data_IF_926999406236
#
_entry.id   IF_926999406236
#
_cell.length_a   1.000
_cell.length_b   1.000
_cell.length_c   1.000
_cell.angle_alpha   90.00
_cell.angle_beta   90.00
_cell.angle_gamma   90.00
#
_symmetry.space_group_name_H-M   'P 1'
#
loop_
_entity.id
_entity.type
_entity.pdbx_description
1 polymer ?
#
# COMPACT_ATOMS: atom_id res chain seq x y z
N UNK A 1 62.30 10.84 118.22
CA UNK A 1 60.84 9.60 117.84
C UNK A 1 60.06 10.51 117.12
N UNK A 2 60.18 11.81 116.93
CA UNK A 2 59.26 12.60 116.29
C UNK A 2 59.65 12.42 114.71
N UNK A 3 61.05 12.46 113.91
CA UNK A 3 61.55 12.64 112.46
C UNK A 3 60.76 11.56 112.34
N UNK A 4 60.94 10.50 112.51
CA UNK A 4 60.41 9.39 111.70
C UNK A 4 59.02 8.91 111.71
N UNK A 5 58.30 9.59 112.28
CA UNK A 5 56.98 9.71 112.49
C UNK A 5 56.05 10.77 111.25
N UNK A 6 56.96 11.58 110.77
CA UNK A 6 57.24 12.98 110.01
C UNK A 6 57.62 12.17 108.20
N UNK A 7 58.51 11.42 108.52
CA UNK A 7 59.07 11.33 107.43
C UNK A 7 58.39 9.76 106.66
N UNK A 8 57.38 9.16 107.73
CA UNK A 8 56.75 8.43 107.42
C UNK A 8 55.38 9.09 106.66
N UNK A 9 54.81 9.97 107.24
CA UNK A 9 53.98 11.22 107.16
C UNK A 9 54.28 11.21 106.04
N UNK A 10 54.88 12.15 105.47
CA UNK A 10 55.52 12.39 104.31
C UNK A 10 55.67 11.50 103.32
N UNK A 11 56.02 9.90 103.01
CA UNK A 11 56.32 9.19 102.28
C UNK A 11 55.01 8.33 101.66
N UNK A 12 54.16 8.25 102.96
CA UNK A 12 52.61 8.38 102.76
C UNK A 12 51.75 8.95 101.49
N UNK A 13 52.09 10.17 102.07
CA UNK A 13 51.08 11.62 101.35
C UNK A 13 51.93 11.67 100.42
N UNK A 14 52.88 11.88 100.16
CA UNK A 14 54.02 11.77 98.65
C UNK A 14 53.21 10.50 97.57
N UNK A 15 53.24 9.77 97.90
CA UNK A 15 53.37 8.21 97.67
C UNK A 15 51.26 7.83 96.72
N UNK A 16 50.38 8.43 98.09
CA UNK A 16 49.37 8.86 97.56
C UNK A 16 49.17 9.30 96.74
N UNK A 17 49.77 10.82 96.95
CA UNK A 17 49.79 11.71 95.18
C UNK A 17 50.29 11.49 94.31
N UNK A 18 51.16 10.73 93.92
CA UNK A 18 52.09 9.78 92.79
C UNK A 18 50.89 8.92 92.45
N UNK A 19 49.79 8.22 93.01
CA UNK A 19 48.98 6.92 93.01
C UNK A 19 48.08 7.78 92.15
N UNK A 20 47.49 8.56 92.68
CA UNK A 20 46.33 9.20 92.08
C UNK A 20 46.62 9.87 91.38
N UNK A 21 47.81 10.69 90.84
CA UNK A 21 48.26 11.65 89.55
C UNK A 21 48.09 10.47 88.11
N UNK A 22 48.90 8.56 88.75
CA UNK A 22 49.10 8.19 87.72
C UNK A 22 48.02 7.65 87.51
N UNK A 23 46.53 7.07 88.23
CA UNK A 23 45.28 6.89 88.36
C UNK A 23 44.48 7.94 87.29
N UNK A 24 44.94 9.48 87.51
CA UNK A 24 44.52 10.14 86.86
C UNK A 24 45.16 10.35 84.59
N UNK A 25 46.24 9.92 85.23
CA UNK A 25 46.73 9.86 83.94
C UNK A 25 46.47 8.53 82.80
N UNK A 26 46.45 7.58 83.67
CA UNK A 26 45.24 6.56 82.91
C UNK A 26 44.66 6.78 82.40
N UNK A 27 43.43 7.33 83.08
CA UNK A 27 41.93 7.45 83.08
C UNK A 27 42.07 8.53 81.98
N UNK A 28 42.89 9.79 81.77
CA UNK A 28 42.88 10.76 80.52
C UNK A 28 43.66 9.51 79.15
N UNK A 29 44.05 8.74 79.44
CA UNK A 29 44.74 8.07 78.45
C UNK A 29 43.74 7.01 77.71
N UNK A 30 42.53 5.99 78.44
CA UNK A 30 41.62 5.71 77.93
C UNK A 30 40.31 6.02 77.42
N UNK A 31 40.43 7.48 78.06
CA UNK A 31 39.36 8.41 77.21
C UNK A 31 40.14 9.08 75.96
N UNK A 32 41.23 9.54 75.52
CA UNK A 32 41.82 9.80 74.42
C UNK A 32 41.78 8.66 73.47
N UNK A 33 42.17 7.37 73.87
CA UNK A 33 41.77 6.13 72.88
C UNK A 33 40.50 5.59 72.47
N UNK A 34 39.57 5.96 73.65
CA UNK A 34 38.35 5.97 73.07
C UNK A 34 37.62 6.96 72.43
N UNK A 35 38.25 8.22 72.64
CA UNK A 35 37.92 9.71 71.37
C UNK A 35 38.42 8.68 69.56
N UNK A 36 39.68 8.31 70.15
CA UNK A 36 40.45 7.88 68.71
C UNK A 36 39.78 6.85 68.37
N UNK A 37 39.44 6.09 68.85
CA UNK A 37 38.65 4.78 68.45
C UNK A 37 37.06 5.23 67.74
N UNK A 38 36.11 6.08 68.40
CA UNK A 38 35.35 6.99 67.85
C UNK A 38 35.86 7.76 66.37
N UNK A 39 36.45 8.29 66.27
CA UNK A 39 36.41 9.14 65.38
C UNK A 39 37.33 8.46 64.21
N UNK A 40 38.04 7.23 64.46
CA UNK A 40 38.40 6.42 63.51
C UNK A 40 37.05 5.39 62.94
N UNK A 41 36.23 4.89 63.59
CA UNK A 41 35.35 4.20 63.10
C UNK A 41 34.23 5.25 62.54
N UNK A 42 33.89 6.87 62.74
CA UNK A 42 33.23 7.68 61.89
C UNK A 42 33.85 7.71 61.04
N UNK A 43 35.25 8.24 60.80
CA UNK A 43 35.82 8.08 59.44
C UNK A 43 35.74 6.97 58.53
N UNK A 44 35.71 5.63 59.40
CA UNK A 44 35.38 4.61 57.92
C UNK A 44 33.80 4.65 57.57
N UNK A 45 33.04 4.49 58.36
CA UNK A 45 31.62 5.16 58.19
C UNK A 45 31.85 5.85 56.82
N UNK A 46 31.97 6.70 57.60
CA UNK A 46 32.37 8.21 56.16
C UNK A 46 32.86 7.92 54.64
N UNK A 47 33.85 7.04 54.75
CA UNK A 47 34.51 6.63 53.86
C UNK A 47 33.87 5.33 53.01
N UNK A 48 33.40 4.27 53.57
CA UNK A 48 32.42 3.81 53.07
C UNK A 48 31.19 4.42 52.86
N UNK A 49 30.85 5.07 53.50
CA UNK A 49 29.48 5.88 52.36
C UNK A 49 29.27 7.07 51.14
N UNK A 50 31.20 7.66 51.28
CA UNK A 50 31.39 8.21 50.26
C UNK A 50 31.83 7.59 49.21
N UNK A 51 32.39 5.90 49.14
CA UNK A 51 32.14 5.23 48.13
C UNK A 51 31.13 4.69 47.83
N UNK A 52 30.05 4.56 48.57
CA UNK A 52 28.55 3.73 48.05
C UNK A 52 27.71 5.29 47.07
N UNK A 53 28.38 6.62 47.53
CA UNK A 53 27.38 7.18 46.95
C UNK A 53 27.84 7.98 45.70
N UNK A 54 29.46 7.38 45.72
CA UNK A 54 30.44 7.94 44.26
C UNK A 54 29.45 6.60 43.24
N UNK A 55 29.41 5.28 43.57
CA UNK A 55 29.19 4.19 42.98
C UNK A 55 28.15 4.42 42.24
N UNK A 56 26.95 5.10 43.34
CA UNK A 56 25.48 5.25 42.68
C UNK A 56 25.96 6.78 42.13
N UNK A 57 26.12 7.71 41.96
CA UNK A 57 26.28 8.50 41.24
C UNK A 57 26.76 8.28 39.69
N UNK A 58 27.97 7.17 39.57
CA UNK A 58 28.55 6.80 38.35
C UNK A 58 27.54 5.95 37.71
N UNK A 59 26.75 5.45 38.18
CA UNK A 59 25.38 4.34 37.58
C UNK A 59 24.59 5.43 37.27
N UNK A 60 23.88 6.32 37.81
CA UNK A 60 22.98 7.19 37.22
C UNK A 60 23.84 8.06 35.95
N UNK A 61 24.78 8.37 36.27
CA UNK A 61 25.10 9.42 34.64
C UNK A 61 25.53 8.36 33.74
N UNK A 62 25.84 7.16 33.81
CA UNK A 62 25.71 5.97 32.82
C UNK A 62 24.06 5.88 32.30
N UNK A 63 23.33 5.51 33.10
CA UNK A 63 21.41 6.04 33.07
C UNK A 63 21.66 7.11 32.07
N UNK A 64 21.42 8.28 32.49
CA UNK A 64 21.40 9.36 32.27
C UNK A 64 22.22 9.39 30.44
N UNK A 65 23.18 9.47 30.36
CA UNK A 65 23.87 8.85 29.47
C UNK A 65 23.27 8.24 28.20
N UNK A 66 22.84 7.22 28.59
CA UNK A 66 21.92 6.43 27.63
C UNK A 66 21.06 6.31 27.51
N UNK A 67 20.20 7.06 28.13
CA UNK A 67 18.70 7.56 28.11
C UNK A 67 18.71 8.72 27.24
N UNK A 68 19.89 9.67 27.36
CA UNK A 68 19.73 10.79 26.48
C UNK A 68 20.24 10.48 24.76
N UNK A 69 21.22 9.63 23.91
CA UNK A 69 21.54 8.55 23.41
C UNK A 69 19.89 8.03 23.24
N UNK A 70 19.36 7.59 23.70
CA UNK A 70 17.96 6.94 23.25
C UNK A 70 17.34 7.23 22.50
N UNK A 71 16.89 9.13 23.08
CA UNK A 71 15.68 9.80 22.77
C UNK A 71 16.44 10.72 21.74
N UNK A 72 17.73 10.81 21.34
CA UNK A 72 18.26 11.53 20.55
C UNK A 72 17.78 10.95 18.90
N UNK A 73 18.23 9.10 19.05
CA UNK A 73 17.96 8.40 18.08
C UNK A 73 16.71 8.34 17.84
N UNK A 74 15.31 8.43 18.62
CA UNK A 74 13.95 8.16 18.98
C UNK A 74 13.61 9.70 18.16
N UNK A 75 14.38 10.65 18.43
CA UNK A 75 13.70 11.85 17.64
C UNK A 75 14.30 12.25 16.54
N UNK A 76 15.39 11.16 16.06
CA UNK A 76 15.84 11.27 14.24
C UNK A 76 14.91 10.31 13.53
N UNK A 77 14.38 9.07 14.25
CA UNK A 77 13.62 8.71 13.62
C UNK A 77 12.19 8.75 13.12
N UNK A 78 11.82 9.66 14.19
CA UNK A 78 10.33 10.55 13.82
C UNK A 78 10.46 11.67 13.28
N UNK A 79 11.55 12.52 13.21
CA UNK A 79 11.70 13.24 12.17
C UNK A 79 11.72 12.91 10.67
N UNK A 80 12.38 11.96 10.33
CA UNK A 80 12.26 10.98 9.25
C UNK A 80 10.89 10.54 8.77
N UNK A 81 10.22 9.99 9.61
CA UNK A 81 8.65 9.40 9.45
C UNK A 81 7.84 11.13 9.15
N UNK A 82 7.66 12.00 10.24
CA UNK A 82 7.36 12.86 9.65
C UNK A 82 7.23 13.48 8.19
N UNK A 83 8.66 13.78 7.79
CA UNK A 83 8.93 13.55 6.39
C UNK A 83 7.94 12.42 5.47
N UNK A 84 8.31 11.28 5.60
CA UNK A 84 7.52 10.26 5.02
C UNK A 84 5.56 10.98 4.48
N UNK A 85 5.59 11.00 6.07
CA UNK A 85 3.72 11.48 6.30
C UNK A 85 3.60 12.47 5.15
N UNK A 86 4.45 13.75 5.37
CA UNK A 86 4.37 14.89 4.48
C UNK A 86 4.08 14.02 2.86
N UNK A 87 4.66 13.26 2.83
CA UNK A 87 5.54 12.53 1.18
C UNK A 87 3.96 12.15 0.77
N UNK A 88 3.64 11.53 1.94
CA UNK A 88 2.15 10.89 1.25
C UNK A 88 0.73 11.30 1.48
N UNK A 89 1.00 12.32 2.20
CA UNK A 89 -0.54 13.37 2.59
C UNK A 89 -0.20 14.44 1.12
N UNK A 90 0.95 14.19 0.74
CA UNK A 90 0.91 15.45 -0.67
C UNK A 90 0.65 14.27 -1.93
N UNK A 91 0.63 13.13 -2.45
CA UNK A 91 0.65 12.17 -2.92
C UNK A 91 -1.03 11.82 -2.90
N UNK A 92 -1.33 11.69 -1.80
CA UNK A 92 -3.34 11.61 -1.67
C UNK A 92 -3.79 12.29 -1.78
N UNK A 93 -3.52 14.06 -1.59
CA UNK A 93 -3.84 14.67 -2.37
C UNK A 93 -4.04 14.98 -3.81
N UNK A 94 -2.85 14.72 -4.79
CA UNK A 94 -2.58 14.34 -6.32
C UNK A 94 -3.73 13.17 -6.65
N UNK A 95 -3.74 12.15 -6.12
CA UNK A 95 -4.74 11.00 -6.58
C UNK A 95 -5.93 11.35 -6.26
N UNK A 96 -6.66 11.79 -5.10
CA UNK A 96 -7.92 13.03 -4.74
C UNK A 96 -8.07 13.75 -6.31
N UNK A 97 -7.56 14.67 -6.99
CA UNK A 97 -7.60 15.44 -7.67
C UNK A 97 -7.55 15.04 -9.26
N UNK A 98 -7.13 13.98 -9.57
CA UNK A 98 -6.95 12.83 -10.72
C UNK A 98 -8.56 11.94 -10.36
N UNK A 99 -8.91 11.52 -9.62
CA UNK A 99 -10.24 10.68 -9.15
C UNK A 99 -11.36 11.97 -9.35
N UNK A 100 -11.11 12.84 -9.12
CA UNK A 100 -12.03 14.15 -9.41
C UNK A 100 -12.18 14.35 -11.12
N UNK A 101 -11.26 14.39 -11.67
CA UNK A 101 -11.08 14.65 -13.30
C UNK A 101 -11.69 13.44 -13.64
N UNK A 102 -11.35 11.99 -13.52
CA UNK A 102 -11.47 10.79 -14.60
C UNK A 102 -13.30 11.33 -13.70
N UNK A 103 -13.41 11.05 -12.82
CA UNK A 103 -15.00 10.75 -12.40
C UNK A 103 -15.66 12.32 -13.70
N UNK A 104 -15.17 13.58 -13.31
CA UNK A 104 -15.79 13.84 -14.82
C UNK A 104 -16.04 14.14 -15.92
N UNK A 105 -14.73 13.17 -16.34
CA UNK A 105 -14.30 12.24 -18.05
C UNK A 105 -15.42 11.81 -18.00
N UNK A 106 -15.83 10.52 -17.00
CA UNK A 106 -16.53 9.15 -16.77
C UNK A 106 -18.20 9.93 -16.93
N UNK A 107 -18.22 11.00 -16.51
CA UNK A 107 -19.67 12.05 -16.16
C UNK A 107 -19.69 11.79 -17.58
N UNK A 108 -19.18 13.00 -18.05
CA UNK A 108 -19.28 13.45 -19.44
C UNK A 108 -18.89 12.88 -20.76
N UNK A 109 -18.57 11.30 -20.88
CA UNK A 109 -18.95 10.49 -22.05
C UNK A 109 -20.36 9.66 -21.48
N UNK A 110 -20.18 9.46 -20.10
CA UNK A 110 -21.88 8.81 -20.00
C UNK A 110 -23.27 9.89 -20.47
N UNK A 111 -22.76 11.15 -20.34
CA UNK A 111 -24.24 12.20 -20.74
C UNK A 111 -23.66 12.01 -22.15
N UNK A 112 -22.78 11.85 -22.81
CA UNK A 112 -22.78 12.48 -23.95
C UNK A 112 -23.52 11.24 -24.88
N UNK A 113 -24.09 12.15 -26.12
CA UNK A 113 -25.17 11.44 -26.87
C UNK A 113 -24.34 10.74 -28.14
N UNK A 114 -24.97 9.62 -28.73
CA UNK A 114 -24.39 9.56 -30.38
C UNK A 114 -24.61 10.78 -31.05
N UNK A 115 -23.76 10.70 -31.94
CA UNK A 115 -23.75 11.60 -33.14
C UNK A 115 -25.42 11.66 -33.26
N UNK A 116 -26.21 12.49 -33.87
CA UNK A 116 -27.46 12.47 -34.70
C UNK A 116 -27.16 12.28 -36.09
N UNK A 117 -26.14 12.64 -36.13
CA UNK A 117 -25.69 12.16 -37.85
C UNK A 117 -25.61 10.94 -38.22
N UNK A 118 -24.74 10.54 -37.48
CA UNK A 118 -24.20 9.24 -37.70
C UNK A 118 -25.53 8.10 -37.30
N UNK A 119 -26.05 8.45 -36.38
CA UNK A 119 -27.35 7.76 -35.81
C UNK A 119 -28.36 8.24 -37.24
N UNK A 120 -28.64 9.00 -37.86
CA UNK A 120 -29.60 8.71 -38.96
C UNK A 120 -28.95 7.86 -40.18
N UNK A 121 -27.94 8.02 -40.45
CA UNK A 121 -26.84 7.48 -41.57
C UNK A 121 -27.27 6.04 -41.06
N UNK A 122 -27.13 5.41 -40.42
CA UNK A 122 -26.83 4.19 -39.49
C UNK A 122 -28.61 3.58 -40.20
N UNK A 123 -29.20 4.25 -39.69
CA UNK A 123 -30.58 3.64 -39.36
C UNK A 123 -31.46 4.11 -40.93
N UNK A 124 -31.24 5.12 -41.88
CA UNK A 124 -31.29 5.10 -43.11
C UNK A 124 -30.70 3.90 -43.94
N UNK A 125 -29.48 3.75 -43.61
CA UNK A 125 -28.71 2.18 -44.19
C UNK A 125 -29.68 1.29 -43.50
N UNK A 126 -29.92 0.68 -42.61
CA UNK A 126 -30.59 -0.49 -42.10
C UNK A 126 -32.40 -0.65 -42.83
N UNK A 127 -32.63 0.70 -42.72
CA UNK A 127 -33.68 0.83 -44.13
C UNK A 127 -33.78 0.41 -44.89
N UNK A 128 -33.26 0.75 -45.66
CA UNK A 128 -32.72 0.72 -47.38
C UNK A 128 -32.05 -0.97 -46.87
N UNK A 129 -31.63 -1.65 -46.49
CA UNK A 129 -30.52 -2.67 -46.75
C UNK A 129 -31.72 -3.74 -46.11
N UNK A 130 -32.96 -3.39 -44.98
CA UNK A 130 -34.01 -4.61 -45.00
C UNK A 130 -35.07 -4.22 -46.55
N UNK A 131 -35.12 -2.64 -47.30
CA UNK A 131 -36.07 -3.11 -48.26
C UNK A 131 -35.46 -3.77 -49.49
N UNK A 132 -34.62 -3.82 -49.65
CA UNK A 132 -33.54 -4.56 -50.61
C UNK A 132 -33.67 -6.04 -50.21
N UNK A 133 -33.69 -6.16 -49.26
CA UNK A 133 -33.87 -7.57 -48.68
C UNK A 133 -35.60 -8.15 -48.65
N UNK A 134 -35.86 -7.55 -48.24
CA UNK A 134 -37.74 -7.65 -48.39
C UNK A 134 -38.15 -7.76 -49.98
N UNK A 135 -37.43 -6.78 -50.90
CA UNK A 135 -38.15 -7.00 -52.34
C UNK A 135 -37.37 -7.69 -53.00
N UNK A 136 -35.98 -8.20 -52.96
CA UNK A 136 -35.47 -9.26 -53.69
C UNK A 136 -35.32 -10.34 -53.24
N UNK A 137 -36.05 -10.56 -51.75
CA UNK A 137 -35.87 -12.14 -51.48
C UNK A 137 -34.28 -12.57 -51.14
N UNK A 138 -33.35 -11.67 -51.77
CA UNK A 138 -31.87 -12.69 -51.35
C UNK A 138 -31.21 -12.34 -50.56
N UNK A 139 -30.37 -13.32 -50.06
CA UNK A 139 -30.00 -13.42 -48.95
C UNK A 139 -28.32 -13.68 -48.85
N UNK A 140 -27.51 -12.95 -48.87
CA UNK A 140 -26.24 -12.85 -49.49
C UNK A 140 -25.70 -13.33 -48.66
N UNK A 141 -24.30 -14.50 -49.17
CA UNK A 141 -23.17 -15.17 -48.03
C UNK A 141 -21.69 -13.77 -48.01
N UNK A 142 -22.21 -12.85 -47.38
CA UNK A 142 -21.22 -11.79 -46.99
C UNK A 142 -19.70 -12.45 -47.15
N UNK A 143 -19.31 -13.90 -46.53
CA UNK A 143 -18.01 -14.25 -46.07
C UNK A 143 -18.01 -14.59 -47.21
N UNK A 144 -18.72 -15.27 -48.31
CA UNK A 144 -17.81 -15.60 -49.52
C UNK A 144 -17.66 -14.68 -50.68
N UNK A 145 -17.76 -13.45 -50.41
CA UNK A 145 -17.50 -12.46 -51.42
C UNK A 145 -16.07 -11.74 -51.83
N UNK A 146 -14.79 -12.81 -51.49
CA UNK A 146 -13.74 -12.32 -51.47
C UNK A 146 -13.47 -13.42 -52.88
N UNK A 147 -14.28 -14.49 -53.12
CA UNK A 147 -14.46 -15.49 -54.42
C UNK A 147 -15.05 -15.26 -55.21
N UNK A 148 -16.40 -14.58 -55.26
CA UNK A 148 -17.31 -14.16 -55.90
C UNK A 148 -18.89 -13.59 -55.22
N UNK A 149 -19.58 -13.39 -56.21
CA UNK A 149 -20.87 -12.82 -55.69
C UNK A 149 -21.65 -14.13 -55.16
N UNK A 150 -22.08 -14.55 -54.46
CA UNK A 150 -22.71 -15.77 -53.47
C UNK A 150 -23.78 -15.70 -52.90
N UNK A 151 -25.11 -16.33 -53.23
CA UNK A 151 -26.37 -15.92 -51.93
C UNK A 151 -27.32 -17.47 -52.48
N UNK A 152 -28.59 -16.79 -51.80
CA UNK A 152 -30.05 -17.30 -52.36
C UNK A 152 -30.92 -16.50 -52.54
N UNK A 153 -31.71 -16.97 -53.72
CA UNK A 153 -33.10 -16.08 -53.44
C UNK A 153 -34.73 -17.28 -52.53
N UNK A 154 -35.20 -16.56 -51.64
CA UNK A 154 -35.90 -17.68 -51.28
C UNK A 154 -38.04 -16.91 -50.79
N UNK A 155 -38.88 -17.69 -51.18
CA UNK A 155 -39.98 -16.77 -50.88
C UNK A 155 -40.34 -16.95 -49.73
N UNK A 156 -39.64 -17.96 -48.47
CA UNK A 156 -39.70 -18.40 -47.55
C UNK A 156 -40.98 -19.29 -47.18
N UNK A 157 -41.40 -20.06 -48.33
CA UNK A 157 -42.41 -20.88 -48.20
C UNK A 157 -42.21 -22.37 -49.21
N UNK A 158 -41.67 -22.09 -50.68
CA UNK A 158 -40.89 -23.29 -50.93
C UNK A 158 -40.58 -22.89 -52.39
N UNK A 159 -40.08 -21.90 -52.37
CA UNK A 159 -38.66 -21.79 -53.61
C UNK A 159 -38.25 -21.13 -52.78
N UNK A 160 -36.36 -22.07 -52.67
CA UNK A 160 -35.50 -21.87 -52.41
C UNK A 160 -34.12 -22.18 -53.87
N UNK A 161 -33.63 -20.96 -54.44
CA UNK A 161 -32.66 -21.02 -55.28
C UNK A 161 -31.04 -19.95 -54.95
N UNK A 162 -30.66 -21.15 -55.22
CA UNK A 162 -28.75 -21.05 -54.65
C UNK A 162 -28.11 -20.60 -55.72
N UNK A 163 -27.53 -19.23 -56.08
CA UNK A 163 -26.21 -18.82 -56.61
C UNK A 163 -24.96 -18.39 -56.77
N UNK A 164 -24.10 -18.86 -57.63
CA UNK A 164 -22.68 -18.55 -57.28
C UNK A 164 -22.25 -18.04 -58.68
N UNK A 165 -21.76 -17.36 -58.47
CA UNK A 165 -21.01 -16.47 -59.53
C UNK A 165 -19.57 -15.92 -59.45
N UNK A 166 -18.63 -16.91 -59.90
CA UNK A 166 -16.98 -16.84 -59.61
C UNK A 166 -16.34 -15.58 -60.50
N UNK A 167 -15.75 -14.59 -59.53
CA UNK A 167 -15.04 -13.68 -60.14
C UNK A 167 -15.48 -13.14 -61.59
N UNK A 168 -17.35 -12.77 -61.69
CA UNK A 168 -17.93 -12.06 -62.58
C UNK A 168 -17.76 -10.84 -62.18
N UNK A 169 -17.27 -9.95 -63.57
CA UNK A 169 -17.70 -8.18 -63.58
C UNK A 169 -18.73 -8.12 -63.10
N UNK A 170 -19.59 -7.44 -62.27
CA UNK A 170 -21.18 -7.02 -62.54
C UNK A 170 -21.45 -6.18 -63.87
N UNK A 171 -22.22 -7.14 -64.55
CA UNK A 171 -23.04 -6.77 -65.83
C UNK A 171 -24.27 -6.76 -66.16
N UNK A 172 -24.48 -6.50 -67.56
CA UNK A 172 -26.01 -5.97 -67.20
C UNK A 172 -26.63 -7.57 -67.10
N UNK A 173 -25.98 -8.59 -68.09
CA UNK A 173 -26.47 -9.87 -67.63
C UNK A 173 -26.39 -10.98 -66.79
N UNK A 174 -25.60 -9.80 -65.62
CA UNK A 174 -25.87 -10.95 -64.21
C UNK A 174 -27.06 -10.60 -63.39
N UNK A 175 -27.29 -8.82 -63.68
CA UNK A 175 -27.97 -8.14 -63.33
C UNK A 175 -28.99 -8.84 -63.91
N UNK A 176 -29.77 -9.02 -65.08
CA UNK A 176 -30.65 -10.20 -65.81
C UNK A 176 -31.23 -11.89 -65.09
N UNK A 177 -30.03 -11.93 -65.06
CA UNK A 177 -30.29 -13.45 -64.74
C UNK A 177 -30.73 -13.35 -63.13
N UNK A 178 -29.97 -12.00 -61.78
CA UNK A 178 -30.65 -12.17 -60.67
C UNK A 178 -31.98 -11.88 -60.43
N UNK A 179 -32.56 -11.04 -61.59
CA UNK A 179 -33.92 -9.98 -61.42
C UNK A 179 -35.04 -11.47 -62.48
N UNK A 180 -34.52 -12.19 -62.96
CA UNK A 180 -35.09 -13.39 -63.43
C UNK A 180 -35.77 -14.79 -62.44
N UNK A 181 -34.35 -14.60 -61.50
CA UNK A 181 -34.42 -15.37 -60.42
C UNK A 181 -35.25 -14.96 -58.63
N UNK A 182 -35.12 -13.43 -59.03
CA UNK A 182 -36.37 -12.74 -57.95
C UNK A 182 -37.61 -12.98 -58.80
N UNK A 183 -38.24 -13.23 -59.82
CA UNK A 183 -39.61 -12.92 -60.58
C UNK A 183 -39.93 -14.70 -60.62
N UNK A 184 -39.10 -15.23 -60.95
CA UNK A 184 -39.50 -16.90 -60.19
C UNK A 184 -39.53 -16.83 -58.90
N UNK A 185 -39.42 -16.21 -58.08
CA UNK A 185 -39.84 -16.54 -56.44
C UNK A 185 -41.20 -15.80 -56.27
N UNK A 186 -41.22 -14.85 -57.07
CA UNK A 186 -42.44 -14.28 -56.59
C UNK A 186 -43.98 -14.89 -57.72
N UNK A 187 -43.83 -15.30 -58.76
CA UNK A 187 -45.05 -16.12 -59.51
C UNK A 187 -45.65 -17.41 -58.89
N UNK A 188 -46.36 -17.20 -58.54
CA UNK A 188 -47.24 -18.46 -57.65
C UNK A 188 -47.88 -19.21 -58.59
N UNK A 189 -47.17 -20.51 -58.68
CA UNK A 189 -46.82 -20.80 -60.30
C UNK A 189 -45.84 -22.48 -59.93
N UNK A 190 -47.02 -23.57 -59.81
CA UNK A 190 -46.40 -24.93 -59.57
C UNK A 190 -44.87 -25.11 -60.02
N UNK A 191 -44.13 -25.92 -58.96
CA UNK A 191 -42.56 -26.71 -59.11
C UNK A 191 -42.72 -27.18 -60.45
N UNK A 192 -42.77 -26.86 -61.47
CA UNK A 192 -42.05 -28.00 -62.30
C UNK A 192 -40.70 -27.96 -61.74
N UNK A 193 -39.81 -29.37 -61.66
CA UNK A 193 -38.80 -29.59 -61.40
C UNK A 193 -38.19 -29.44 -63.25
N UNK A 194 -37.73 -28.45 -63.78
CA UNK A 194 -37.05 -28.66 -65.09
C UNK A 194 -35.80 -28.22 -64.55
N UNK A 195 -34.72 -29.88 -64.53
CA UNK A 195 -33.83 -29.36 -65.21
C UNK A 195 -32.59 -28.43 -64.17
N UNK A 196 -32.01 -29.51 -63.27
CA UNK A 196 -29.95 -28.47 -63.24
C UNK A 196 -29.20 -28.96 -64.45
N UNK A 197 -29.67 -27.44 -65.13
CA UNK A 197 -28.13 -27.34 -65.84
C UNK A 197 -27.03 -26.52 -64.90
N UNK A 198 -26.30 -27.44 -64.36
CA UNK A 198 -24.45 -27.15 -63.72
C UNK A 198 -24.54 -26.18 -64.93
N UNK A 199 -24.19 -24.40 -65.20
CA UNK A 199 -23.23 -24.14 -65.56
C UNK A 199 -21.68 -23.83 -65.32
N UNK A 200 -20.97 -25.09 -65.23
CA UNK A 200 -19.65 -25.15 -65.20
C UNK A 200 -19.24 -24.35 -66.47
N UNK A 201 -18.30 -23.40 -66.89
CA UNK A 201 -17.84 -23.63 -67.96
C UNK A 201 -16.36 -24.13 -68.22
N UNK A 202 -16.53 -24.67 -68.87
CA UNK A 202 -14.87 -24.97 -69.71
C UNK A 202 -13.88 -23.87 -69.54
#
# INVERSE_FOLDING_TARGET
MEDHWLESLKKKFVNVDTSTLQQLLLSKAEIVDEIKRNQDQRFIEDETKIKELTSKLDVMKETLYTETQTLEQKNNELSREKVYLEELEAERKKLLQELKQLEGKRNSLRSAKPNLQDQQVLEQGKKKLKLYKDFTKIQWDYEATKFGIKGYVSNKRDYIHHFYYENQEINDKLTDSLWHEIHLSTSEGEIRDENLQSNIPD
#
